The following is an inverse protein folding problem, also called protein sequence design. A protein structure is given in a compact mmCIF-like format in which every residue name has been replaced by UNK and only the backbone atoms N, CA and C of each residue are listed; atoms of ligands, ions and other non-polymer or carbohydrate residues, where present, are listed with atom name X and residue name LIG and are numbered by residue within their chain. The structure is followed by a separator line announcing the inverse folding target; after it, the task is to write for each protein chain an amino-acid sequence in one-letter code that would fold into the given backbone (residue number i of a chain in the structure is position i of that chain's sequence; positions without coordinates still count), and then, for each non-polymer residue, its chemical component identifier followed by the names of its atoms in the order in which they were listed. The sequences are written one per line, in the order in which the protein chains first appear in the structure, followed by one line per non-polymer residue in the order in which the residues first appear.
data_IF_766837768793
#
_entry.id   IF_766837768793
#
_cell.length_a   1.000
_cell.length_b   1.000
_cell.length_c   1.000
_cell.angle_alpha   90.00
_cell.angle_beta   90.00
_cell.angle_gamma   90.00
#
_symmetry.space_group_name_H-M   'P 1'
#
loop_
_entity.id
_entity.type
_entity.pdbx_description
1 polymer ?
#
# COMPACT_ATOMS: atom_id res chain seq x y z
N UNK A 1 11.50 -4.97 5.35
CA UNK A 1 10.54 -5.32 3.80
C UNK A 1 11.06 -4.48 3.08
N UNK A 2 11.19 -5.45 2.00
CA UNK A 2 11.85 -4.88 0.85
C UNK A 2 10.70 -4.39 -0.23
N UNK A 3 10.85 -3.35 -0.93
CA UNK A 3 9.80 -2.71 -1.64
C UNK A 3 10.55 -2.17 -3.51
N UNK A 4 9.98 -3.39 -3.99
CA UNK A 4 10.14 -3.04 -5.63
C UNK A 4 9.64 -2.16 -6.56
N UNK A 5 9.76 -1.07 -7.34
CA UNK A 5 8.87 -0.42 -8.26
C UNK A 5 9.35 0.09 -9.64
N UNK A 6 8.28 -0.06 -9.92
CA UNK A 6 8.40 0.97 -11.38
C UNK A 6 7.28 1.83 -11.95
N UNK A 7 7.85 2.64 -12.70
CA UNK A 7 6.68 3.86 -12.63
C UNK A 7 6.26 3.66 -14.53
N UNK A 8 5.62 3.42 -14.85
CA UNK A 8 4.84 3.78 -16.82
C UNK A 8 3.30 4.22 -16.96
N UNK A 9 3.25 4.95 -17.90
CA UNK A 9 1.74 5.36 -18.12
C UNK A 9 1.24 6.04 -16.94
N UNK A 10 2.08 6.87 -15.89
CA UNK A 10 1.22 7.51 -14.79
C UNK A 10 1.07 6.58 -14.13
N UNK A 11 1.00 5.53 -13.86
CA UNK A 11 1.00 4.33 -12.35
C UNK A 11 2.40 4.07 -12.13
N UNK A 12 2.25 4.23 -10.69
CA UNK A 12 3.48 3.65 -10.01
C UNK A 12 3.11 2.39 -9.60
N UNK A 13 3.88 1.52 -9.81
CA UNK A 13 3.27 0.01 -9.22
C UNK A 13 4.83 -0.28 -8.40
N UNK A 14 3.72 -0.52 -7.23
CA UNK A 14 4.97 -1.35 -5.78
C UNK A 14 4.49 -2.49 -5.82
N UNK A 15 5.58 -3.49 -5.33
CA UNK A 15 5.62 -4.56 -5.01
C UNK A 15 6.29 -4.89 -3.37
N UNK A 16 5.73 -5.39 -2.52
CA UNK A 16 5.84 -5.18 -1.16
C UNK A 16 6.37 -6.69 -0.51
N UNK A 17 7.21 -6.61 -0.16
CA UNK A 17 7.46 -8.16 0.37
C UNK A 17 8.07 -8.26 1.63
N UNK A 18 7.33 -8.71 2.48
CA UNK A 18 7.62 -9.06 4.06
C UNK A 18 6.67 -8.33 5.01
N UNK A 19 6.87 -7.92 5.73
CA UNK A 19 5.93 -6.99 6.87
C UNK A 19 5.75 -5.94 6.76
N UNK A 20 4.58 -5.19 6.87
CA UNK A 20 4.50 -3.26 6.46
C UNK A 20 3.78 -3.42 8.52
N UNK A 21 4.78 -3.13 9.42
CA UNK A 21 4.66 -2.77 10.81
C UNK A 21 4.81 -1.51 11.02
N UNK A 22 4.73 -1.48 12.35
CA UNK A 22 5.46 -0.05 13.20
C UNK A 22 6.85 0.53 12.44
N UNK A 23 7.91 -0.22 12.48
CA UNK A 23 9.08 -0.01 12.18
C UNK A 23 8.96 -0.02 10.28
N UNK A 24 8.44 -0.37 9.70
CA UNK A 24 8.74 -0.67 8.24
C UNK A 24 7.78 1.06 7.65
N UNK A 25 6.84 1.05 8.39
CA UNK A 25 5.28 2.07 8.04
C UNK A 25 6.38 3.12 7.56
N UNK A 26 7.29 3.88 8.37
CA UNK A 26 8.01 4.89 8.41
C UNK A 26 8.81 5.09 6.73
N UNK A 27 9.25 3.94 6.38
CA UNK A 27 10.40 3.77 5.66
C UNK A 27 9.38 3.70 4.49
N UNK A 28 8.28 3.18 4.05
CA UNK A 28 7.32 3.03 3.22
C UNK A 28 6.58 4.14 2.81
N UNK A 29 6.65 5.22 3.67
CA UNK A 29 6.07 6.53 3.77
C UNK A 29 6.77 7.53 3.16
N UNK A 30 7.98 7.28 3.64
CA UNK A 30 8.86 8.02 2.91
C UNK A 30 8.88 7.89 1.82
N UNK A 31 9.19 6.32 1.16
CA UNK A 31 9.40 5.78 -0.23
C UNK A 31 8.14 6.62 -1.40
N UNK A 32 6.58 6.25 -0.60
CA UNK A 32 5.94 6.94 -1.11
C UNK A 32 5.69 8.67 -1.81
N UNK A 33 6.51 9.03 -0.30
CA UNK A 33 6.50 10.80 -0.73
C UNK A 33 7.80 11.54 -1.42
N UNK A 34 8.83 10.35 -2.20
CA UNK A 34 9.70 10.46 -2.69
C UNK A 34 9.31 9.84 -4.33
N UNK A 35 8.28 9.29 -4.45
CA UNK A 35 8.08 8.74 -5.48
C UNK A 35 6.83 8.57 -6.57
N UNK A 36 5.80 9.31 -5.20
CA UNK A 36 4.43 9.69 -6.15
C UNK A 36 4.46 11.37 -6.14
N UNK A 37 4.22 11.81 -7.40
CA UNK A 37 4.22 13.36 -7.85
C UNK A 37 3.14 13.78 -7.36
N UNK A 38 1.82 13.22 -6.80
CA UNK A 38 1.26 13.92 -7.01
C UNK A 38 -0.13 13.67 -8.20
N UNK A 39 0.31 13.13 -8.86
CA UNK A 39 -0.30 12.71 -10.77
C UNK A 39 -0.44 11.34 -10.29
N UNK A 40 -1.26 10.77 -11.41
CA UNK A 40 -1.39 9.73 -11.37
C UNK A 40 -1.91 8.81 -10.65
N UNK A 41 -1.69 7.26 -10.80
CA UNK A 41 -2.23 6.61 -9.64
C UNK A 41 -0.76 5.65 -9.61
N UNK A 42 -1.88 4.75 -8.25
CA UNK A 42 -0.82 3.81 -7.42
C UNK A 42 -1.36 2.39 -7.22
N UNK A 43 -0.76 1.18 -7.84
CA UNK A 43 -0.99 0.33 -7.61
C UNK A 43 0.27 -0.52 -6.50
N UNK A 44 -0.31 -1.37 -5.88
CA UNK A 44 -0.05 -2.16 -5.19
C UNK A 44 0.24 -3.45 -4.26
N UNK A 45 1.22 -4.42 -5.27
CA UNK A 45 1.14 -5.65 -5.44
C UNK A 45 1.41 -6.09 -4.24
N UNK A 46 0.81 -6.74 -3.27
CA UNK A 46 0.43 -7.20 -1.95
C UNK A 46 1.04 -9.27 -2.00
N UNK A 47 1.66 -9.67 -2.93
CA UNK A 47 1.26 -11.19 -3.00
C UNK A 47 2.48 -11.68 -1.77
N UNK A 48 3.21 -10.59 -1.65
CA UNK A 48 4.35 -11.22 -1.04
C UNK A 48 4.24 -10.62 0.57
N UNK A 49 3.22 -9.37 0.69
CA UNK A 49 3.05 -9.33 2.04
C UNK A 49 2.75 -9.67 3.20
N UNK A 50 3.22 -9.97 4.11
CA UNK A 50 2.75 -11.54 5.11
C UNK A 50 2.27 -10.64 6.13
N UNK A 51 2.11 -9.22 6.23
CA UNK A 51 1.39 -8.90 7.89
C UNK A 51 1.43 -7.61 7.37
N UNK A 52 0.14 -6.75 8.35
CA UNK A 52 0.12 -5.21 8.01
C UNK A 52 -0.42 -4.72 9.51
N UNK A 53 0.05 -3.85 9.86
CA UNK A 53 -0.06 -3.56 10.89
C UNK A 53 -0.92 -2.10 11.05
N UNK A 54 -1.69 -1.64 12.27
CA UNK A 54 -2.34 -0.68 12.09
C UNK A 54 -1.85 0.72 11.88
N UNK A 55 -0.51 0.89 11.58
CA UNK A 55 0.80 2.02 11.11
C UNK A 55 0.50 1.92 9.87
N UNK A 56 0.86 0.58 9.53
CA UNK A 56 1.08 0.43 8.18
C UNK A 56 -0.34 0.44 7.12
N UNK A 57 -1.37 0.40 7.97
CA UNK A 57 -3.09 1.01 7.16
C UNK A 57 -3.35 2.10 7.49
N UNK A 58 -2.42 3.14 8.21
CA UNK A 58 -2.70 4.64 8.11
C UNK A 58 -1.52 5.13 7.37
N UNK A 59 -0.63 4.90 6.63
CA UNK A 59 0.29 4.51 5.51
C UNK A 59 -0.50 4.54 4.40
N UNK A 60 -1.22 3.70 3.97
CA UNK A 60 -1.91 2.95 2.77
C UNK A 60 -3.60 4.32 2.91
N UNK A 61 -4.16 4.42 3.71
CA UNK A 61 -5.25 5.13 3.87
C UNK A 61 -4.33 6.71 3.35
N UNK A 62 -3.46 6.91 3.77
CA UNK A 62 -2.80 8.63 3.56
C UNK A 62 -2.46 8.40 2.41
N UNK A 63 -2.05 7.64 1.88
CA UNK A 63 -2.10 7.53 0.37
C UNK A 63 -3.11 7.21 -0.30
N UNK A 64 -4.05 6.63 0.19
CA UNK A 64 -5.51 6.77 -0.75
C UNK A 64 -6.03 8.18 -0.67
N UNK A 65 -5.78 8.77 0.09
CA UNK A 65 -6.42 10.21 0.05
C UNK A 65 -5.24 11.15 -0.93
N UNK A 66 -4.09 11.29 -0.89
CA UNK A 66 -3.31 11.45 -1.97
C UNK A 66 -3.74 11.51 -3.48
N UNK A 67 -3.72 10.08 -3.98
CA UNK A 67 -4.35 9.96 -4.93
C UNK A 67 -6.00 9.69 -5.16
N UNK A 68 -6.05 10.88 -4.49
CA UNK A 68 -8.14 11.19 -4.44
C UNK A 68 -8.77 9.93 -4.91
N UNK A 69 -8.48 8.57 -4.52
CA UNK A 69 -8.93 7.09 -4.80
C UNK A 69 -8.30 6.52 -5.98
N UNK A 70 -7.48 7.28 -6.41
CA UNK A 70 -6.40 6.52 -7.68
C UNK A 70 -5.72 5.44 -7.24
N UNK A 71 -6.09 4.84 -6.32
CA UNK A 71 -5.03 3.80 -5.32
C UNK A 71 -5.70 2.18 -5.30
N UNK A 72 -5.16 1.42 -5.73
CA UNK A 72 -5.33 0.05 -5.77
C UNK A 72 -4.86 -0.84 -5.11
N UNK A 73 -5.03 -2.33 -4.69
CA UNK A 73 -4.28 -3.25 -3.85
C UNK A 73 -4.84 -4.39 -4.75
N UNK A 74 -3.61 -5.11 -4.94
CA UNK A 74 -4.11 -6.53 -5.94
C UNK A 74 -3.07 -7.52 -5.39
N UNK A 75 -3.42 -8.77 -5.37
CA UNK A 75 -3.02 -10.07 -4.74
C UNK A 75 -2.73 -10.06 -3.11
N UNK A 76 -3.93 -9.49 -2.59
CA UNK A 76 -4.04 -9.26 -1.21
C UNK A 76 -4.44 -11.18 -0.44
N UNK A 77 -3.74 -11.28 0.26
CA UNK A 77 -3.59 -12.48 1.22
C UNK A 77 -4.12 -12.30 2.24
N UNK A 78 -5.43 -13.93 2.76
CA UNK A 78 -5.63 -13.73 3.93
C UNK A 78 -5.66 -13.32 5.01
N UNK A 79 -4.53 -13.33 5.39
CA UNK A 79 -4.88 -12.74 6.57
C UNK A 79 -4.68 -11.29 6.37
N UNK A 80 -3.92 -10.76 5.70
CA UNK A 80 -3.92 -9.23 5.25
C UNK A 80 -5.66 -8.58 5.36
N UNK A 81 -6.01 -9.21 4.30
CA UNK A 81 -7.46 -9.35 3.96
C UNK A 81 -8.37 -9.06 5.26
N UNK A 82 -8.67 -10.08 6.03
CA UNK A 82 -8.99 -10.52 7.42
C UNK A 82 -8.18 -9.18 8.28
N UNK A 83 -7.32 -8.46 8.38
CA UNK A 83 -7.16 -6.95 9.37
C UNK A 83 -7.71 -5.63 8.20
N UNK A 84 -8.20 -6.03 7.27
CA UNK A 84 -9.44 -4.98 6.38
C UNK A 84 -10.28 -5.32 6.62
N UNK A 85 -10.62 -6.44 6.57
CA UNK A 85 -12.19 -6.62 6.92
C UNK A 85 -12.45 -5.94 8.54
N UNK A 86 -11.41 -6.36 9.71
CA UNK A 86 -11.50 -6.11 10.73
C UNK A 86 -11.59 -4.87 11.02
N UNK A 87 -10.92 -3.84 10.50
CA UNK A 87 -11.02 -2.26 10.34
C UNK A 87 -11.69 -1.74 9.67
N UNK A 88 -12.83 -2.21 8.88
CA UNK A 88 -13.66 -1.46 7.58
C UNK A 88 -13.22 -1.11 6.46
N UNK A 89 -11.54 -1.63 6.07
CA UNK A 89 -11.15 -1.00 5.37
C UNK A 89 -10.96 -1.93 3.97
N UNK A 90 -11.97 -3.10 4.10
CA UNK A 90 -11.93 -3.78 3.14
C UNK A 90 -12.87 -3.10 1.75
N UNK A 91 -13.71 -2.35 2.15
CA UNK A 91 -15.09 -2.30 1.30
C UNK A 91 -14.27 -1.08 0.41
N UNK A 92 -13.26 -0.12 0.91
CA UNK A 92 -12.24 0.94 0.31
C UNK A 92 -11.07 0.47 -0.93
N UNK A 93 -10.78 -0.81 -0.62
CA UNK A 93 -9.57 -1.39 -1.68
C UNK A 93 -10.03 -2.83 -2.25
N UNK A 94 -11.18 -3.45 -2.38
CA UNK A 94 -11.60 -4.68 -2.98
C UNK A 94 -12.66 -4.66 -3.44
#
# INVERSE_FOLDING_TARGET
MKIDFNKSNEILHVALDGRLDTTTAPGFESFLSKNYDGNGSIVIDCEKLLYISSAGLRVLLAAQKKTKGAMKLINVCELVMEVFEMTGFADIWV
#
